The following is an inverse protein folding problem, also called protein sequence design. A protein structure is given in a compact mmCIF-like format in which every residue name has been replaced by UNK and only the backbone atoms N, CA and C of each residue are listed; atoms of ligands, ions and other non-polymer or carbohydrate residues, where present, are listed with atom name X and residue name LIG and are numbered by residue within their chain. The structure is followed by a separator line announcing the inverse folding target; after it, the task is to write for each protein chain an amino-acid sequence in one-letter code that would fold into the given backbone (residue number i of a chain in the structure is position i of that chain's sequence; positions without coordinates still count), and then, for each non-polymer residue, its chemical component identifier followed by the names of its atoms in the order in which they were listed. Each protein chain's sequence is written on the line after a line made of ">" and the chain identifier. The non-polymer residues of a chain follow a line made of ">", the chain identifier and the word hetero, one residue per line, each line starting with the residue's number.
data_IF_005832986005
#
_entry.id   IF_005832986005
#
_cell.length_a   1.000
_cell.length_b   1.000
_cell.length_c   1.000
_cell.angle_alpha   90.00
_cell.angle_beta   90.00
_cell.angle_gamma   90.00
#
_symmetry.space_group_name_H-M   'P 1'
#
loop_
_entity.id
_entity.type
_entity.pdbx_description
1 polymer ?
#
# COMPACT_ATOMS: atom_id res chain seq x y z
N UNK A 1 2.92 -9.63 7.89
CA UNK A 1 2.24 -9.28 7.44
C UNK A 1 1.41 -7.98 7.49
N UNK A 2 1.20 -7.00 6.72
CA UNK A 2 1.44 -5.48 7.39
C UNK A 2 0.00 -4.65 6.71
N UNK A 3 -0.01 -3.65 7.67
CA UNK A 3 -1.60 -3.08 7.70
C UNK A 3 -0.56 -1.92 6.65
N UNK A 4 -2.00 -0.87 5.92
CA UNK A 4 -1.57 0.34 5.14
C UNK A 4 -2.55 1.46 5.87
N UNK A 5 -2.45 2.57 6.53
CA UNK A 5 -2.71 3.33 7.49
C UNK A 5 -2.54 5.11 7.06
N UNK A 6 -4.08 5.64 7.58
CA UNK A 6 -3.79 7.00 7.41
C UNK A 6 -3.89 6.98 8.99
N UNK A 7 -3.09 8.21 9.52
CA UNK A 7 -2.78 8.76 10.48
C UNK A 7 -3.16 9.75 10.68
N UNK A 8 -2.86 10.59 12.42
CA UNK A 8 -3.16 11.94 12.31
C UNK A 8 -1.89 12.38 11.49
N UNK A 9 -2.45 14.17 11.34
CA UNK A 9 -3.15 14.55 10.77
C UNK A 9 -4.28 14.26 9.60
N UNK A 10 -3.80 12.74 9.12
CA UNK A 10 -5.17 13.05 7.58
C UNK A 10 -6.01 11.54 8.17
N UNK A 11 -5.61 10.97 9.59
CA UNK A 11 -6.91 10.05 9.91
C UNK A 11 -7.38 10.50 11.15
N UNK A 12 -7.76 9.46 12.11
CA UNK A 12 -8.39 9.93 13.63
C UNK A 12 -7.96 9.29 14.54
N UNK A 13 -6.49 8.72 14.10
CA UNK A 13 -5.44 8.24 15.58
C UNK A 13 -4.16 8.39 15.37
N UNK A 14 -3.81 8.79 16.44
CA UNK A 14 -1.89 8.64 16.07
C UNK A 14 -1.53 7.56 15.21
N UNK A 15 -0.32 7.69 15.02
CA UNK A 15 0.87 7.00 14.68
C UNK A 15 0.88 5.34 15.80
N UNK A 16 1.35 5.93 17.11
CA UNK A 16 1.53 5.19 17.84
C UNK A 16 0.47 4.04 18.24
N UNK A 17 -0.81 4.65 17.99
CA UNK A 17 -2.15 3.68 18.50
C UNK A 17 -2.19 3.08 17.74
N UNK A 18 -2.17 3.12 16.38
CA UNK A 18 -2.35 2.55 15.31
C UNK A 18 -1.39 1.73 15.32
N UNK A 19 -0.28 1.84 15.29
CA UNK A 19 0.90 0.77 15.54
C UNK A 19 0.68 0.01 17.28
N UNK A 20 0.57 0.72 18.06
CA UNK A 20 0.10 -0.27 18.88
C UNK A 20 -0.88 -1.68 18.72
N UNK A 21 -2.31 -0.91 18.24
CA UNK A 21 -3.76 -2.13 18.29
C UNK A 21 -2.98 -2.65 16.57
N UNK A 22 -2.14 -2.46 15.66
CA UNK A 22 -1.57 -3.51 14.91
C UNK A 22 -0.93 -4.79 15.48
N UNK A 23 0.19 -4.31 16.03
CA UNK A 23 0.77 -5.36 17.24
C UNK A 23 -0.11 -6.46 17.79
N UNK A 24 -0.94 -5.50 18.63
CA UNK A 24 -1.47 -6.78 19.45
C UNK A 24 -2.80 -7.74 18.36
N UNK A 25 -2.92 -7.52 16.73
CA UNK A 25 -3.87 -7.80 16.10
C UNK A 25 -2.79 -9.27 15.45
N UNK A 26 -1.57 -8.68 15.73
CA UNK A 26 -0.52 -9.64 14.99
C UNK A 26 0.08 -9.59 13.84
N UNK A 27 -0.09 -8.03 13.41
CA UNK A 27 0.62 -7.61 12.30
C UNK A 27 1.89 -7.76 12.58
N UNK A 28 3.18 -7.75 11.47
CA UNK A 28 4.41 -7.84 11.42
C UNK A 28 4.99 -6.14 11.13
N UNK A 29 4.43 -5.41 10.96
CA UNK A 29 4.53 -3.95 10.51
C UNK A 29 3.24 -2.99 10.24
N UNK A 30 3.30 -1.78 10.24
CA UNK A 30 2.22 -0.93 9.40
C UNK A 30 3.22 0.23 8.83
N UNK A 31 2.30 0.00 7.38
CA UNK A 31 3.09 1.27 6.80
C UNK A 31 1.93 2.74 6.99
N UNK A 32 2.86 3.66 7.17
CA UNK A 32 2.18 5.03 7.26
C UNK A 32 1.80 5.82 5.91
N UNK A 33 1.03 5.82 5.56
CA UNK A 33 0.51 6.60 3.91
C UNK A 33 -0.25 7.62 4.19
N UNK A 34 0.05 8.23 4.98
CA UNK A 34 -1.53 9.53 4.79
C UNK A 34 -0.74 10.47 3.22
N UNK A 35 -2.21 11.38 3.26
CA UNK A 35 -1.89 11.90 1.65
C UNK A 35 -0.91 12.88 2.09
N UNK A 36 -0.31 13.37 0.78
CA UNK A 36 0.89 13.98 0.76
C UNK A 36 0.77 15.40 1.19
N UNK A 37 -0.25 16.30 1.35
CA UNK A 37 -0.85 17.35 1.99
C UNK A 37 -1.42 17.33 3.50
N UNK A 38 -1.47 16.31 4.09
CA UNK A 38 -1.51 15.83 5.44
C UNK A 38 -0.49 14.92 6.54
N UNK A 39 0.80 14.61 5.88
CA UNK A 39 1.50 13.86 6.73
C UNK A 39 1.78 14.18 8.29
N UNK A 40 1.99 12.61 8.83
CA UNK A 40 2.60 12.76 10.13
C UNK A 40 3.50 12.91 10.25
N UNK A 41 3.99 13.72 11.23
CA UNK A 41 5.50 14.53 11.77
C UNK A 41 5.63 13.73 13.41
N UNK A 42 6.12 12.58 13.22
CA UNK A 42 6.66 11.92 14.62
C UNK A 42 7.66 10.54 14.24
N UNK A 43 8.57 9.82 15.14
CA UNK A 43 9.52 9.44 14.84
C UNK A 43 8.89 7.91 14.79
N UNK A 44 9.10 7.40 13.39
CA UNK A 44 8.40 5.85 12.89
C UNK A 44 8.96 5.43 13.70
N UNK A 45 10.67 5.34 13.98
CA UNK A 45 11.86 4.36 14.36
C UNK A 45 11.12 4.50 16.05
N UNK A 46 11.39 5.57 16.92
CA UNK A 46 10.77 5.08 18.00
C UNK A 46 9.88 4.81 18.37
N UNK A 47 8.73 4.87 17.18
CA UNK A 47 7.63 4.17 17.92
C UNK A 47 7.69 2.47 17.25
N UNK A 48 8.08 1.77 16.32
CA UNK A 48 8.86 0.99 16.09
C UNK A 48 9.32 -0.33 16.83
N UNK A 49 10.37 0.85 17.73
CA UNK A 49 11.24 0.07 18.94
C UNK A 49 10.35 0.07 20.00
N UNK A 50 9.06 0.86 20.19
CA UNK A 50 8.16 0.94 21.36
C UNK A 50 7.79 -0.39 21.35
N UNK A 51 7.12 -0.85 20.42
CA UNK A 51 5.89 -1.65 20.15
C UNK A 51 6.33 -2.65 19.02
N UNK A 52 7.70 -2.70 18.76
CA UNK A 52 8.19 -4.24 18.55
C UNK A 52 7.73 -4.97 17.35
N UNK A 53 7.30 -3.65 16.52
CA UNK A 53 7.02 -4.03 14.85
C UNK A 53 7.29 -3.33 13.97
N UNK A 54 7.54 -3.54 12.85
CA UNK A 54 8.34 -2.65 11.61
C UNK A 54 7.18 -1.15 11.10
N UNK A 55 7.57 -0.23 11.25
CA UNK A 55 6.91 1.41 11.29
C UNK A 55 7.79 1.78 9.87
N UNK A 56 6.76 1.53 8.65
CA UNK A 56 7.24 1.99 7.36
C UNK A 56 6.29 3.47 6.86
N UNK A 57 8.01 4.61 6.28
CA UNK A 57 7.36 5.42 6.20
C UNK A 57 6.80 4.74 4.64
N UNK A 58 5.33 5.64 4.34
CA UNK A 58 4.92 5.66 2.77
C UNK A 58 4.28 7.09 2.53
N UNK A 59 3.60 7.34 2.01
CA UNK A 59 3.12 8.44 1.27
C UNK A 59 1.85 8.33 0.47
N UNK A 60 0.74 8.48 0.46
CA UNK A 60 0.06 8.81 -0.96
C UNK A 60 -0.66 9.75 -1.63
N UNK A 61 -0.01 10.02 -2.83
CA UNK A 61 -0.06 11.37 -3.44
C UNK A 61 -1.42 11.37 -3.90
N UNK A 62 -2.36 12.31 -3.35
CA UNK A 62 -3.59 12.87 -3.97
C UNK A 62 -3.04 14.43 -4.68
N UNK A 63 -3.49 14.53 -6.26
CA UNK A 63 -3.15 14.92 -7.10
C UNK A 63 -4.53 15.90 -8.18
N UNK A 64 -4.57 16.65 -8.37
CA UNK A 64 -5.62 16.82 -9.06
C UNK A 64 -5.81 16.60 -10.55
N UNK A 65 -4.31 16.23 -11.15
CA UNK A 65 -3.88 15.53 -12.48
C UNK A 65 -2.77 15.27 -12.61
N UNK A 66 -2.40 14.24 -13.40
CA UNK A 66 -1.24 13.82 -13.50
C UNK A 66 0.05 14.58 -13.78
N UNK A 67 0.24 15.84 -14.46
CA UNK A 67 1.41 16.25 -14.25
C UNK A 67 1.82 16.40 -13.07
N UNK A 68 0.47 17.43 -12.48
CA UNK A 68 0.74 17.66 -10.70
C UNK A 68 1.58 16.52 -9.54
N UNK A 69 0.89 15.63 -10.38
CA UNK A 69 1.18 14.24 -9.04
C UNK A 69 3.03 13.76 -9.67
N UNK A 70 3.31 14.01 -10.93
CA UNK A 70 4.60 13.89 -11.47
C UNK A 70 5.74 14.25 -10.90
N UNK A 71 5.44 15.59 -10.81
CA UNK A 71 6.28 16.47 -9.58
C UNK A 71 6.75 16.04 -8.19
N UNK A 72 4.93 15.39 -7.89
CA UNK A 72 5.13 15.24 -6.46
C UNK A 72 5.86 13.88 -6.12
N UNK A 73 5.71 12.70 -6.78
CA UNK A 73 6.60 11.42 -7.25
C UNK A 73 7.78 11.64 -6.95
N UNK A 74 8.53 12.65 -7.77
CA UNK A 74 10.20 12.92 -7.88
C UNK A 74 10.00 13.28 -6.30
N UNK A 75 9.52 14.29 -5.83
CA UNK A 75 10.07 14.71 -4.43
C UNK A 75 9.82 13.77 -3.61
N UNK A 76 8.67 12.80 -3.04
CA UNK A 76 8.51 11.95 -2.18
C UNK A 76 9.27 10.42 -2.22
N UNK A 77 9.67 10.35 -3.70
CA UNK A 77 10.47 9.39 -3.87
C UNK A 77 12.36 9.22 -3.04
N UNK A 78 12.48 10.51 -2.53
CA UNK A 78 13.97 10.58 -2.21
C UNK A 78 13.62 10.56 -0.35
N UNK A 79 12.92 10.60 -0.23
CA UNK A 79 12.36 10.71 0.99
C UNK A 79 11.53 10.07 2.07
N UNK A 80 10.61 9.18 1.02
CA UNK A 80 10.02 7.90 1.63
C UNK A 80 10.37 6.35 0.83
N UNK A 81 9.85 5.46 1.97
CA UNK A 81 9.81 4.39 1.51
C UNK A 81 8.96 3.87 0.37
N UNK A 82 7.66 4.14 0.64
CA UNK A 82 6.58 4.02 -0.15
C UNK A 82 6.10 5.15 -0.75
N UNK A 83 5.87 4.90 -2.06
CA UNK A 83 4.90 5.79 -2.72
C UNK A 83 3.98 5.18 -3.58
N UNK A 84 2.54 5.84 -2.82
CA UNK A 84 1.76 5.06 -3.74
C UNK A 84 1.03 6.71 -4.24
N UNK A 85 -0.02 6.46 -5.33
CA UNK A 85 -0.88 6.84 -6.11
C UNK A 85 -2.63 7.13 -5.72
N UNK A 86 -2.97 7.80 -5.19
CA UNK A 86 -4.33 7.89 -5.12
C UNK A 86 -5.33 7.99 -6.67
N UNK A 87 -5.75 7.13 -6.89
CA UNK A 87 -6.49 6.50 -8.28
C UNK A 87 -7.54 7.78 -8.47
N UNK A 88 -8.72 6.70 -8.61
CA UNK A 88 -10.44 7.13 -8.23
C UNK A 88 -10.45 8.19 -9.91
N UNK A 89 -9.48 7.86 -10.79
CA UNK A 89 -9.76 8.83 -12.19
C UNK A 89 -8.97 7.67 -12.92
N UNK A 90 -9.29 7.59 -14.35
CA UNK A 90 -8.77 6.68 -15.27
C UNK A 90 -7.50 7.09 -15.75
N UNK A 91 -7.07 8.67 -15.40
CA UNK A 91 -6.39 9.40 -16.08
C UNK A 91 -4.98 9.32 -14.78
N UNK A 92 -5.72 9.21 -13.46
CA UNK A 92 -4.50 8.90 -12.26
C UNK A 92 -4.17 7.68 -12.58
N UNK A 93 -4.92 6.78 -12.70
CA UNK A 93 -4.78 5.30 -12.48
C UNK A 93 -4.09 4.88 -13.57
N UNK A 94 -3.87 5.43 -14.66
CA UNK A 94 -2.73 5.37 -16.03
C UNK A 94 -1.66 5.53 -15.69
N UNK A 95 -1.49 7.19 -14.97
CA UNK A 95 -0.44 7.51 -14.78
C UNK A 95 0.64 7.15 -13.74
N UNK A 96 -0.27 6.24 -12.39
CA UNK A 96 0.14 5.33 -12.01
C UNK A 96 1.15 4.14 -12.02
N UNK A 97 0.36 3.43 -12.87
CA UNK A 97 0.42 1.97 -13.31
C UNK A 97 1.75 2.37 -14.37
N UNK A 98 1.89 3.44 -14.81
CA UNK A 98 3.08 3.81 -16.01
C UNK A 98 4.36 4.34 -15.44
N UNK A 99 4.29 4.71 -14.49
CA UNK A 99 5.42 5.40 -13.60
C UNK A 99 5.95 4.77 -12.80
N UNK A 100 7.57 4.85 -13.34
CA UNK A 100 8.48 4.20 -12.85
C UNK A 100 8.59 3.93 -10.67
N UNK A 101 8.67 5.20 -10.48
CA UNK A 101 8.85 5.53 -9.02
C UNK A 101 7.54 5.38 -8.11
N UNK A 102 6.80 5.02 -8.91
CA UNK A 102 5.37 4.69 -8.26
C UNK A 102 5.32 2.74 -7.80
N UNK A 103 5.50 2.54 -6.31
CA UNK A 103 5.20 1.12 -5.87
C UNK A 103 3.01 0.47 -6.11
N UNK A 104 2.71 2.01 -5.61
CA UNK A 104 1.35 1.06 -5.57
C UNK A 104 -0.01 2.00 -6.23
N UNK A 105 -0.67 1.78 -6.83
CA UNK A 105 -1.74 2.48 -7.23
C UNK A 105 -3.13 2.25 -6.40
N UNK A 106 -3.37 2.80 -5.12
CA UNK A 106 -4.25 2.82 -4.20
C UNK A 106 -5.92 3.10 -4.86
N UNK A 107 -6.79 3.19 -4.03
CA UNK A 107 -8.29 3.40 -4.36
C UNK A 107 -8.50 3.49 -6.22
N UNK A 108 -8.15 2.62 -7.15
CA UNK A 108 -8.15 2.24 -8.36
C UNK A 108 -9.70 2.62 -9.03
N UNK A 109 -10.50 1.86 -8.04
CA UNK A 109 -12.21 2.31 -8.18
C UNK A 109 -12.81 3.12 -7.63
N UNK A 110 -12.52 3.99 -7.04
CA UNK A 110 -13.10 4.95 -6.56
C UNK A 110 -13.31 6.59 -7.71
N UNK A 111 -14.41 7.07 -7.10
CA UNK A 111 -14.66 7.88 -7.92
C UNK A 111 -15.07 7.52 -9.58
N UNK A 112 -14.76 8.04 -10.72
CA UNK A 112 -15.06 7.75 -11.97
C UNK A 112 -13.70 6.79 -12.38
N UNK A 113 -13.17 6.12 -11.30
CA UNK A 113 -12.16 5.26 -12.30
C UNK A 113 -12.34 4.18 -12.33
N UNK A 114 -11.96 3.20 -13.30
CA UNK A 114 -12.44 1.72 -13.91
C UNK A 114 -11.09 1.45 -14.03
N UNK A 115 -10.97 0.16 -13.79
CA UNK A 115 -9.86 -0.82 -13.86
C UNK A 115 -9.98 -1.53 -14.80
N UNK A 116 -9.01 -2.03 -16.13
CA UNK A 116 -9.80 -2.41 -17.29
C UNK A 116 -8.09 -3.42 -17.76
N UNK A 117 -8.23 -4.34 -18.69
CA UNK A 117 -7.04 -5.32 -18.75
C UNK A 117 -5.54 -4.12 -19.63
N UNK A 118 -5.83 -3.36 -20.08
CA UNK A 118 -4.46 -2.41 -20.79
C UNK A 118 -3.94 -2.23 -19.41
N UNK A 119 -5.06 -0.94 -18.06
CA UNK A 119 -4.55 -0.85 -17.14
C UNK A 119 -3.63 -2.12 -16.27
N UNK A 120 -4.07 -3.31 -15.84
CA UNK A 120 -3.58 -4.47 -15.50
C UNK A 120 -2.33 -5.06 -16.12
N UNK A 121 -2.38 -4.59 -17.76
CA UNK A 121 -0.86 -5.23 -18.05
C UNK A 121 0.29 -4.37 -17.87
N UNK A 122 -0.26 -2.81 -17.86
CA UNK A 122 0.47 -1.92 -17.62
C UNK A 122 1.37 -1.53 -16.25
N UNK A 123 0.20 -2.26 -15.08
CA UNK A 123 0.81 -2.77 -14.02
C UNK A 123 2.13 -3.68 -13.41
N UNK A 124 1.40 -5.15 -14.03
CA UNK A 124 2.57 -6.17 -14.39
C UNK A 124 3.66 -5.99 -14.92
N UNK A 125 3.50 -5.30 -16.32
CA UNK A 125 4.95 -4.99 -16.88
C UNK A 125 5.52 -4.05 -16.14
N UNK A 126 5.33 -2.70 -15.33
CA UNK A 126 5.89 -2.17 -14.93
C UNK A 126 6.86 -2.61 -12.68
N UNK A 127 5.83 -3.63 -12.82
CA UNK A 127 5.70 -3.65 -11.25
C UNK A 127 4.92 -3.35 -10.10
N UNK A 128 4.34 -2.53 -10.55
CA UNK A 128 3.26 -1.55 -10.31
C UNK A 128 2.22 -2.26 -9.18
N UNK A 129 1.83 -2.20 -7.69
CA UNK A 129 1.11 -2.59 -7.01
C UNK A 129 -0.97 -2.43 -7.24
N UNK A 130 -1.44 -3.13 -8.19
CA UNK A 130 -2.75 -2.56 -7.43
C UNK A 130 -3.16 -3.07 -6.42
N UNK A 131 -3.76 -2.07 -5.60
CA UNK A 131 -4.72 -2.19 -4.23
C UNK A 131 -6.00 -2.70 -4.44
N UNK A 132 -5.74 -3.86 -3.49
CA UNK A 132 -7.20 -4.11 -3.22
C UNK A 132 -7.75 -3.80 -1.72
N UNK A 133 -8.43 -2.32 -1.72
CA UNK A 133 -9.14 -1.58 -0.62
C UNK A 133 -10.42 -2.55 -0.26
N UNK A 134 -10.28 -3.29 1.23
CA UNK A 134 -11.27 -3.78 2.18
C UNK A 134 -12.09 -2.73 2.31
N UNK A 135 -11.89 -1.57 2.57
CA UNK A 135 -12.38 -0.87 3.60
C UNK A 135 -13.81 -0.27 3.20
N UNK A 136 -14.36 0.07 1.41
CA UNK A 136 -15.83 0.05 0.91
C UNK A 136 -16.21 -0.93 1.52
N UNK A 137 -15.61 -2.07 1.69
CA UNK A 137 -17.01 -3.40 2.36
C UNK A 137 -17.20 -3.39 3.79
N UNK A 138 -16.33 -3.18 4.26
CA UNK A 138 -15.88 -2.93 5.86
C UNK A 138 -16.73 -1.60 6.29
N UNK A 139 -16.59 -0.22 5.33
CA UNK A 139 -17.43 0.53 6.13
C UNK A 139 -18.92 0.75 5.43
N UNK A 140 -19.02 0.26 4.18
CA UNK A 140 -20.66 0.46 3.75
C UNK A 140 -21.36 -1.01 4.02
N UNK A 141 -22.86 -0.25 4.19
CA UNK A 141 -24.19 -1.18 4.34
C UNK A 141 -24.79 -1.38 2.74
N UNK A 142 -25.90 -2.41 3.04
CA UNK A 142 -26.73 -2.70 1.79
C UNK A 142 -26.31 -2.61 -0.09
N UNK A 143 -26.66 -1.84 -0.31
CA UNK A 143 -26.21 -1.96 -2.20
C UNK A 143 -25.04 -1.04 -2.38
N UNK A 144 -24.48 -0.70 -1.10
CA UNK A 144 -23.39 0.11 -1.41
C UNK A 144 -22.12 -0.96 -1.46
N UNK A 145 -22.30 -1.86 -0.03
CA UNK A 145 -21.14 -3.04 0.04
C UNK A 145 -21.56 -4.17 -1.05
N UNK A 146 -23.01 -4.38 -1.41
CA UNK A 146 -22.90 -5.17 -2.35
C UNK A 146 -22.67 -4.95 -3.89
N UNK A 147 -22.30 -3.54 -4.41
CA UNK A 147 -21.21 -2.97 -5.12
C UNK A 147 -20.08 -3.04 -5.40
N UNK A 148 -19.80 -2.91 -4.07
CA UNK A 148 -18.16 -2.61 -3.24
C UNK A 148 -17.33 -4.16 -3.41
N UNK A 149 -18.37 -5.44 -3.13
CA UNK A 149 -17.92 -6.77 -3.60
C UNK A 149 -17.50 -7.12 -4.71
N UNK A 150 -18.46 -6.54 -5.40
CA UNK A 150 -18.61 -7.04 -7.11
C UNK A 150 -17.42 -6.43 -7.48
N UNK A 151 -17.22 -4.74 -7.29
CA UNK A 151 -16.01 -4.27 -8.06
C UNK A 151 -15.00 -5.16 -7.65
N UNK A 152 -14.50 -5.17 -6.29
CA UNK A 152 -13.11 -6.30 -5.75
C UNK A 152 -13.29 -7.48 -6.88
N UNK A 153 -14.39 -8.67 -6.54
CA UNK A 153 -14.70 -9.51 -7.87
C UNK A 153 -14.01 -9.48 -9.30
N UNK A 154 -14.46 -7.91 -10.08
CA UNK A 154 -13.63 -7.68 -11.13
C UNK A 154 -12.58 -7.62 -11.17
N UNK A 155 -12.19 -6.59 -10.22
CA UNK A 155 -10.84 -6.47 -10.01
C UNK A 155 -9.93 -7.67 -9.62
N UNK A 156 -10.06 -8.84 -9.22
CA UNK A 156 -9.37 -10.22 -8.78
C UNK A 156 -9.67 -10.64 -10.00
N UNK A 157 -10.59 -10.89 -10.76
CA UNK A 157 -10.55 -11.76 -12.26
C UNK A 157 -9.35 -11.09 -12.84
N UNK A 158 -9.44 -9.82 -13.26
CA UNK A 158 -8.48 -8.85 -14.09
C UNK A 158 -7.21 -9.36 -13.54
N UNK A 159 -6.81 -9.45 -12.09
CA UNK A 159 -5.36 -9.48 -11.62
C UNK A 159 -4.78 -10.60 -11.47
N UNK A 160 -5.81 -11.85 -11.54
CA UNK A 160 -5.85 -13.10 -11.77
C UNK A 160 -5.22 -14.05 -13.06
N UNK A 161 -6.20 -13.25 -14.11
CA UNK A 161 -5.92 -13.68 -15.24
C UNK A 161 -4.99 -12.90 -15.95
N UNK A 162 -4.32 -11.68 -15.74
CA UNK A 162 -2.71 -10.93 -16.30
C UNK A 162 -1.71 -10.94 -15.06
N UNK A 163 -1.42 -12.04 -14.11
CA UNK A 163 -0.77 -12.12 -13.10
C UNK A 163 -0.29 -10.63 -12.57
N UNK A 164 -0.74 -9.83 -12.37
CA UNK A 164 -0.93 -8.43 -11.69
C UNK A 164 -0.31 -8.37 -10.55
N UNK A 165 0.77 -7.69 -10.03
CA UNK A 165 1.06 -7.54 -8.68
C UNK A 165 -0.04 -7.05 -7.78
N UNK A 166 -0.19 -7.57 -6.64
CA UNK A 166 -1.29 -6.69 -6.25
C UNK A 166 -0.79 -6.57 -4.47
N UNK A 167 -1.26 -5.79 -3.37
CA UNK A 167 -1.26 -5.74 -2.24
C UNK A 167 -3.06 -5.64 -1.42
N UNK A 168 -2.88 -6.11 -0.46
CA UNK A 168 -4.66 -6.01 0.20
C UNK A 168 -4.01 -4.59 1.52
N UNK A 169 -4.94 -3.88 1.54
CA UNK A 169 -5.25 -3.38 2.70
C UNK A 169 -6.87 -3.36 3.23
N UNK A 170 -6.60 -3.25 4.86
CA UNK A 170 -8.18 -2.47 5.32
C UNK A 170 -8.24 -1.20 5.26
N UNK A 171 -7.39 -0.31 5.09
CA UNK A 171 -6.82 1.19 4.64
C UNK A 171 -7.54 1.61 6.42
N UNK A 172 -7.43 1.49 7.19
CA UNK A 172 -7.90 2.25 8.36
C UNK A 172 -7.80 3.44 8.60
N UNK A 173 -8.28 4.21 9.12
CA UNK A 173 -8.23 5.83 9.37
C UNK A 173 -8.15 5.91 11.08
N UNK A 174 -8.52 5.07 11.76
CA UNK A 174 -8.59 5.07 12.71
C UNK A 174 -8.29 3.50 13.62
N UNK A 175 -7.62 3.53 15.01
CA UNK A 175 -7.26 1.98 15.45
C UNK A 175 -8.26 1.31 15.53
N UNK A 176 -9.76 2.32 15.59
CA UNK A 176 -11.05 0.90 15.64
C UNK A 176 -11.39 0.65 14.62
N UNK A 177 -10.75 0.99 13.27
CA UNK A 177 -11.59 0.38 12.19
C UNK A 177 -10.29 -0.52 12.05
N UNK A 178 -8.93 -1.01 12.06
CA UNK A 178 -8.05 -1.54 12.32
C UNK A 178 -9.13 -3.08 12.36
N UNK A 179 -8.25 -3.94 11.65
CA UNK A 179 -9.45 -5.51 11.57
C UNK A 179 -7.89 -6.14 11.44
N UNK A 180 -8.09 -7.70 12.44
CA UNK A 180 -6.88 -8.48 12.18
C UNK A 180 -6.47 -9.27 11.06
N UNK A 181 -5.46 -9.72 10.81
CA UNK A 181 -5.13 -10.61 9.64
C UNK A 181 -5.98 -11.57 9.24
N UNK A 182 -6.55 -12.41 10.34
CA UNK A 182 -7.39 -13.30 10.09
C UNK A 182 -8.70 -12.89 9.98
N UNK A 183 -9.43 -11.54 10.35
CA UNK A 183 -10.60 -11.08 9.82
C UNK A 183 -10.50 -10.71 8.22
N UNK A 184 -9.27 -10.06 7.72
CA UNK A 184 -9.23 -9.76 6.70
C UNK A 184 -9.42 -10.78 5.34
N UNK A 185 -8.26 -11.74 6.38
CA UNK A 185 -8.60 -13.13 5.21
C UNK A 185 -9.95 -13.38 4.97
N UNK A 186 -10.85 -13.21 6.25
CA UNK A 186 -11.99 -14.43 6.27
C UNK A 186 -12.60 -13.19 5.03
N UNK A 187 -12.93 -12.25 5.16
CA UNK A 187 -13.40 -10.91 4.29
C UNK A 187 -13.28 -11.42 3.00
N UNK A 188 -11.95 -11.12 2.78
CA UNK A 188 -11.15 -11.58 1.30
C UNK A 188 -12.19 -13.32 0.65
N UNK A 189 -12.10 -14.01 1.85
CA UNK A 189 -13.10 -15.38 1.34
C UNK A 189 -14.11 -14.89 1.00
N UNK A 190 -15.35 -14.32 1.34
CA UNK A 190 -16.61 -13.93 1.01
C UNK A 190 -16.45 -13.02 -0.21
N UNK A 191 -14.95 -12.26 -0.20
CA UNK A 191 -15.16 -11.36 -1.86
C UNK A 191 -14.49 -12.46 -3.43
N UNK A 192 -14.12 -13.60 -2.97
CA UNK A 192 -13.51 -14.80 -3.59
C UNK A 192 -12.24 -14.85 -3.73
N UNK A 193 -11.49 -14.84 -2.64
CA UNK A 193 -9.72 -14.49 -2.87
C UNK A 193 -10.01 -16.53 -2.01
N UNK A 194 -8.51 -16.91 -2.17
CA UNK A 194 -8.29 -17.70 -1.30
C UNK A 194 -7.13 -17.08 -0.14
N UNK A 195 -7.49 -17.50 1.42
CA UNK A 195 -6.84 -17.38 2.27
C UNK A 195 -5.37 -16.79 1.92
N UNK A 196 -4.36 -17.38 1.00
CA UNK A 196 -3.40 -17.80 0.99
C UNK A 196 -2.96 -16.16 0.22
N UNK A 197 -4.01 -15.88 -0.91
CA UNK A 197 -3.73 -14.78 -1.66
C UNK A 197 -3.91 -13.26 -0.72
N UNK A 198 -5.18 -13.44 -0.07
CA UNK A 198 -4.73 -12.11 0.81
C UNK A 198 -3.69 -12.26 1.87
N UNK A 199 -3.13 -13.03 2.20
CA UNK A 199 -2.04 -13.47 3.15
C UNK A 199 -0.86 -12.72 2.36
N UNK A 200 -0.78 -13.20 0.93
CA UNK A 200 0.44 -12.80 0.04
C UNK A 200 0.33 -11.00 -0.38
N UNK A 201 -0.98 -10.56 -0.55
CA UNK A 201 -1.33 -9.44 0.01
C UNK A 201 -0.94 -8.62 0.87
N UNK A 202 -1.25 -8.73 1.99
CA UNK A 202 -1.12 -8.16 3.18
C UNK A 202 0.68 -8.10 3.26
N UNK A 203 2.05 -9.30 2.91
CA UNK A 203 2.84 -9.88 3.11
C UNK A 203 3.51 -8.81 2.15
N UNK A 204 2.74 -8.35 1.03
CA UNK A 204 3.73 -7.84 0.01
C UNK A 204 3.84 -6.33 0.38
N UNK A 205 2.92 -5.31 1.14
CA UNK A 205 3.66 -3.93 1.52
C UNK A 205 5.26 -4.50 2.30
N UNK A 206 5.12 -5.55 3.13
CA UNK A 206 6.42 -5.30 3.75
C UNK A 206 7.88 -5.75 2.61
N UNK A 207 7.55 -6.34 1.56
CA UNK A 207 8.42 -7.27 0.60
C UNK A 207 8.62 -5.79 -0.11
N UNK A 208 7.56 -4.16 -0.26
CA UNK A 208 7.59 -3.54 -0.86
C UNK A 208 8.46 -2.88 -0.35
N UNK A 209 8.48 -2.73 0.90
CA UNK A 209 9.92 -1.86 2.28
C UNK A 209 11.00 -2.27 2.11
N UNK A 210 11.09 -3.60 2.15
CA UNK A 210 12.55 -4.50 1.95
C UNK A 210 13.10 -4.25 0.84
N UNK A 211 12.41 -4.11 -0.39
CA UNK A 211 12.96 -4.03 -1.34
C UNK A 211 13.61 -2.67 -1.91
N UNK A 212 12.46 -1.46 -1.31
CA UNK A 212 12.94 -0.26 -1.32
C UNK A 212 13.89 0.01 -0.39
N UNK A 213 13.79 -0.02 0.61
CA UNK A 213 15.23 0.25 1.80
C UNK A 213 16.46 -0.37 1.02
N UNK A 214 16.17 -1.92 0.94
CA UNK A 214 17.47 -2.05 0.06
C UNK A 214 18.55 -1.02 -1.57
N UNK A 215 17.65 -0.57 -2.40
CA UNK A 215 17.90 0.02 -3.42
C UNK A 215 18.30 1.51 -3.12
N UNK A 216 17.43 1.93 -1.94
CA UNK A 216 18.44 3.08 -1.13
C UNK A 216 19.08 3.16 0.07
N UNK A 217 19.85 1.86 -0.06
CA UNK A 217 20.94 1.92 0.93
C UNK A 217 22.42 2.16 0.08
N UNK A 218 23.07 2.45 0.54
CA UNK A 218 24.97 2.47 0.22
C UNK A 218 25.30 1.85 -0.19
N UNK A 219 24.96 0.63 0.10
CA UNK A 219 25.62 -0.74 -0.30
C UNK A 219 24.92 -0.97 -1.86
N UNK A 220 24.10 -0.74 -2.24
CA UNK A 220 23.21 -1.13 -3.47
C UNK A 220 23.70 -0.22 -4.40
N UNK A 221 24.36 -1.32 -5.94
CA UNK A 221 24.90 -0.65 -7.20
C UNK A 221 24.03 -1.03 -8.14
N UNK A 222 23.88 -1.87 -8.56
CA UNK A 222 22.52 -2.48 -9.30
C UNK A 222 21.89 -3.71 -8.88
N UNK A 223 20.75 -4.20 -9.27
CA UNK A 223 20.05 -5.73 -9.35
C UNK A 223 20.99 -6.46 -9.12
N UNK A 224 21.58 -7.15 -8.40
CA UNK A 224 22.58 -8.47 -7.99
C UNK A 224 23.71 -8.07 -7.69
N UNK A 225 24.16 -7.00 -7.58
CA UNK A 225 25.54 -6.49 -7.46
C UNK A 225 24.98 -5.53 -6.27
N UNK A 226 25.84 -5.61 -4.98
CA UNK A 226 26.16 -4.38 -3.57
C UNK A 226 27.66 -4.41 -3.67
N UNK A 227 27.57 -3.70 -3.15
CA UNK A 227 29.33 -3.45 -2.24
C UNK A 227 29.72 -4.47 -1.36
N UNK A 228 30.74 -5.19 -1.69
CA UNK A 228 31.14 -6.15 -0.41
C UNK A 228 31.45 -5.46 0.68
N UNK A 229 31.75 -5.65 1.97
CA UNK A 229 32.49 -5.11 3.35
C UNK A 229 34.05 -5.96 3.04
N UNK A 230 34.79 -5.14 2.88
CA UNK A 230 36.15 -5.88 2.83
C UNK A 230 36.50 -5.72 4.41
N UNK A 231 36.42 -6.79 5.11
CA UNK A 231 37.41 -6.86 6.49
C UNK A 231 38.62 -6.78 6.37
N UNK A 232 39.13 -5.86 6.92
CA UNK A 232 40.59 -5.77 6.44
C UNK A 232 40.92 -6.57 7.79
N UNK A 233 41.68 -7.84 7.47
CA UNK A 233 42.23 -8.83 8.93
C UNK A 233 43.49 -7.94 8.78
N UNK A 234 43.31 -7.45 10.21
CA UNK A 234 44.50 -7.20 11.39
C UNK A 234 45.52 -8.51 11.81
#
# INVERSE_FOLDING_TARGET
>A
MYEAVHAQPDGESTVDRLVETAADYGFDGVVVRNHSDSRANVDLQEIADTHGIDVVDGVEIRAADPHRAGGSVGNFRTTNTIVAIHGGTNAMNRFAVEHEKVDVLAHPMAGSGDVNHVLVKAAAENGVRIEFSLAPVLRSSGGYRVRAIQSLRKLRELLEYYGAPFVVSGDPESHLELRSPRELCALGVEVGFTREQIETGLREWGRLAERNRRVDSDSFIEPGVERGRYEEDD
#
